data_IF_626825500024
#
_entry.id   IF_626825500024
#
_cell.length_a   1.000
_cell.length_b   1.000
_cell.length_c   1.000
_cell.angle_alpha   90.00
_cell.angle_beta   90.00
_cell.angle_gamma   90.00
#
_symmetry.space_group_name_H-M   'P 1'
#
loop_
_entity.id
_entity.type
_entity.pdbx_description
1 polymer ?
#
# COMPACT_ATOMS: atom_id res chain seq x y z
N UNK A 1 43.72 4.36 9.89
CA UNK A 1 42.28 4.00 9.99
C UNK A 1 41.56 4.78 10.19
N UNK A 2 41.80 5.62 11.27
CA UNK A 2 40.83 6.51 12.12
C UNK A 2 40.37 7.83 11.07
N UNK A 3 41.48 8.05 10.04
CA UNK A 3 40.95 9.28 9.26
C UNK A 3 39.76 8.41 7.98
N UNK A 4 40.18 7.37 7.69
CA UNK A 4 39.14 7.08 6.72
C UNK A 4 37.53 6.91 7.17
N UNK A 5 38.17 6.88 8.23
CA UNK A 5 35.98 6.50 8.77
C UNK A 5 35.82 7.98 9.03
N UNK A 6 36.23 9.04 9.84
CA UNK A 6 35.88 10.42 9.69
C UNK A 6 35.18 10.64 8.12
N UNK A 7 35.91 10.35 7.36
CA UNK A 7 35.74 10.79 5.68
C UNK A 7 34.74 10.29 5.30
N UNK A 8 34.16 9.03 5.44
CA UNK A 8 32.85 8.45 5.82
C UNK A 8 31.70 8.96 6.40
N UNK A 9 32.17 9.35 7.71
CA UNK A 9 31.22 9.86 8.57
C UNK A 9 30.60 11.26 7.81
N UNK A 10 31.44 11.90 7.54
CA UNK A 10 31.48 13.24 6.75
C UNK A 10 30.44 13.22 5.90
N UNK A 11 30.64 12.12 4.82
CA UNK A 11 30.12 11.36 3.78
C UNK A 11 28.51 11.47 3.73
N UNK A 12 28.40 10.28 4.48
CA UNK A 12 27.11 10.28 5.02
C UNK A 12 26.34 11.14 5.59
N UNK A 13 26.99 12.57 6.64
CA UNK A 13 26.33 13.31 6.97
C UNK A 13 25.65 14.36 6.39
N UNK A 14 26.88 14.40 4.79
CA UNK A 14 26.19 15.19 3.86
C UNK A 14 25.35 14.48 3.16
N UNK A 15 24.75 13.14 3.02
CA UNK A 15 23.99 12.79 1.96
C UNK A 15 22.68 13.19 2.65
N UNK A 16 22.60 13.17 4.05
CA UNK A 16 21.11 13.44 4.80
C UNK A 16 20.76 14.87 4.45
N UNK A 17 21.89 15.37 4.27
CA UNK A 17 21.62 17.26 4.18
C UNK A 17 20.49 17.34 3.03
N UNK A 18 20.99 16.57 1.53
CA UNK A 18 20.63 16.74 0.46
C UNK A 18 18.86 15.85 0.68
N UNK A 19 18.22 15.27 1.18
CA UNK A 19 17.38 15.31 1.33
C UNK A 19 15.80 15.80 1.97
N UNK A 20 16.76 16.74 2.61
CA UNK A 20 15.89 17.87 4.07
C UNK A 20 15.20 19.03 2.53
N UNK A 21 16.13 19.36 1.71
CA UNK A 21 15.52 20.07 0.90
C UNK A 21 14.14 20.17 0.15
N UNK A 22 13.74 18.94 -0.53
CA UNK A 22 13.16 17.93 -0.83
C UNK A 22 11.56 18.37 -0.09
N UNK A 23 11.68 17.45 1.06
CA UNK A 23 10.37 17.73 1.69
C UNK A 23 9.97 18.99 1.84
N UNK A 24 10.95 20.16 2.36
CA UNK A 24 10.44 21.21 2.72
C UNK A 24 9.38 21.94 2.26
N UNK A 25 9.58 22.15 0.38
CA UNK A 25 8.68 22.27 -0.72
C UNK A 25 7.51 21.43 -0.52
N UNK A 26 7.37 20.11 -0.41
CA UNK A 26 6.18 19.61 -0.75
C UNK A 26 4.99 19.60 0.57
N UNK A 27 5.85 19.91 2.03
CA UNK A 27 4.91 19.98 3.10
C UNK A 27 4.26 21.65 2.70
N UNK A 28 4.94 23.26 2.22
CA UNK A 28 4.83 24.11 1.44
C UNK A 28 3.67 24.16 0.84
N UNK A 29 3.49 23.26 -0.27
CA UNK A 29 2.48 22.60 -1.44
C UNK A 29 1.40 22.08 -0.51
N UNK A 30 1.71 21.35 0.19
CA UNK A 30 0.51 20.67 1.01
C UNK A 30 -0.21 21.33 1.78
N UNK A 31 -0.13 22.09 2.40
CA UNK A 31 -0.45 23.54 3.62
C UNK A 31 -1.46 24.69 2.36
N UNK A 32 -0.45 24.85 1.34
CA UNK A 32 -1.32 25.55 0.24
C UNK A 32 -2.78 25.03 -0.40
N UNK A 33 -2.22 23.60 -0.76
CA UNK A 33 -3.36 22.85 -1.20
C UNK A 33 -4.45 22.69 -0.36
N UNK A 34 -4.44 22.18 1.62
CA UNK A 34 -5.39 22.68 2.54
C UNK A 34 -6.08 23.53 2.09
N UNK A 35 -5.18 24.55 2.37
CA UNK A 35 -6.25 25.93 2.66
C UNK A 35 -7.27 26.37 1.26
N UNK A 36 -6.51 26.05 -0.24
CA UNK A 36 -7.29 26.11 -1.54
C UNK A 36 -8.59 25.33 -1.02
N UNK A 37 -8.66 23.75 -0.49
CA UNK A 37 -9.53 22.83 -0.01
C UNK A 37 -10.52 23.41 0.57
N UNK A 38 -9.95 24.20 1.60
CA UNK A 38 -10.92 25.25 2.93
C UNK A 38 -11.70 26.13 2.33
N UNK A 39 -10.96 27.14 1.22
CA UNK A 39 -11.43 28.27 0.91
C UNK A 39 -12.77 27.39 -0.58
N UNK A 40 -12.89 26.17 -0.95
CA UNK A 40 -13.49 25.70 -1.48
C UNK A 40 -13.20 26.07 -3.23
N UNK A 41 -11.95 25.73 -3.32
CA UNK A 41 -11.17 25.84 -4.60
C UNK A 41 -10.60 24.64 -4.99
N UNK A 42 -11.56 23.76 -5.12
CA UNK A 42 -11.14 22.27 -5.63
C UNK A 42 -10.65 22.07 -6.33
N UNK A 43 -10.92 22.44 -7.14
CA UNK A 43 -9.89 22.62 -8.75
C UNK A 43 -8.49 22.45 -8.81
N UNK A 44 -7.81 23.39 -8.12
CA UNK A 44 -6.98 24.30 -7.96
C UNK A 44 -6.29 23.71 -6.72
N UNK A 45 -7.14 23.10 -5.70
CA UNK A 45 -6.66 22.22 -4.06
C UNK A 45 -6.33 20.73 -5.20
N UNK A 46 -6.82 20.37 -5.72
CA UNK A 46 -6.76 19.02 -6.50
C UNK A 46 -5.31 19.25 -7.27
N UNK A 47 -4.85 20.16 -8.02
CA UNK A 47 -4.21 20.55 -8.92
C UNK A 47 -2.62 19.91 -8.63
N UNK A 48 -2.79 20.58 -7.08
CA UNK A 48 -1.43 20.59 -5.70
C UNK A 48 -1.18 19.10 -5.49
N UNK A 49 -2.30 18.51 -5.06
CA UNK A 49 -2.42 17.48 -4.46
C UNK A 49 -2.21 16.31 -5.53
N UNK A 50 -2.30 16.30 -7.34
CA UNK A 50 -1.92 15.79 -8.17
C UNK A 50 -0.54 16.13 -8.22
N UNK A 51 -0.01 17.06 -8.10
CA UNK A 51 1.36 17.12 -8.40
C UNK A 51 2.37 16.61 -7.10
N UNK A 52 1.64 16.88 -5.98
CA UNK A 52 2.11 15.67 -4.79
C UNK A 52 3.06 14.73 -4.98
N UNK A 53 1.32 14.04 -5.52
CA UNK A 53 1.45 12.74 -5.72
C UNK A 53 2.29 12.17 -6.29
N UNK A 54 2.07 13.03 -7.71
CA UNK A 54 2.72 12.41 -9.45
C UNK A 54 4.24 12.56 -9.13
N UNK A 55 4.58 13.66 -8.67
CA UNK A 55 5.73 14.57 -8.61
C UNK A 55 6.74 14.26 -7.60
N UNK A 56 6.42 13.97 -6.52
CA UNK A 56 6.84 13.56 -5.30
C UNK A 56 6.88 12.09 -4.82
N UNK A 57 5.72 11.86 -5.22
CA UNK A 57 5.19 10.28 -4.70
C UNK A 57 4.81 9.89 -3.23
N UNK A 58 4.43 11.24 -2.96
CA UNK A 58 4.12 11.28 -1.31
C UNK A 58 2.41 11.59 -1.59
N UNK A 59 1.98 11.07 -0.05
CA UNK A 59 0.59 11.11 -0.06
C UNK A 59 0.25 11.37 1.27
N UNK A 60 -0.41 11.60 1.86
CA UNK A 60 -1.33 11.50 3.10
C UNK A 60 -2.42 10.70 2.70
N UNK A 61 -3.09 9.80 3.53
CA UNK A 61 -4.66 9.40 3.52
C UNK A 61 -5.48 10.73 3.72
N UNK A 62 -5.54 11.30 4.16
CA UNK A 62 -6.37 12.65 4.39
C UNK A 62 -6.41 13.46 2.89
N UNK A 63 -5.31 13.38 2.02
CA UNK A 63 -5.00 13.86 1.02
C UNK A 63 -6.23 13.07 0.00
N UNK A 64 -5.70 12.05 -0.11
CA UNK A 64 -6.33 11.31 -0.55
C UNK A 64 -8.25 10.96 -0.63
N UNK A 65 -8.70 11.09 0.06
CA UNK A 65 -9.81 11.35 0.67
C UNK A 65 -10.57 12.42 -0.14
N UNK A 66 -10.04 14.04 0.45
CA UNK A 66 -10.37 15.02 -0.41
C UNK A 66 -10.09 15.03 -1.91
N UNK A 67 -9.01 14.21 -2.62
CA UNK A 67 -8.76 14.09 -4.19
C UNK A 67 -10.26 13.24 -4.88
N UNK A 68 -10.23 12.07 -3.80
CA UNK A 68 -11.34 11.11 -4.13
C UNK A 68 -13.25 12.38 -4.13
N UNK A 69 -13.19 13.10 -2.76
CA UNK A 69 -14.30 13.86 -2.55
C UNK A 69 -14.03 15.31 -3.84
N UNK A 70 -12.92 15.61 -4.57
CA UNK A 70 -13.38 16.37 -5.86
C UNK A 70 -13.92 15.82 -6.74
N UNK A 71 -13.00 14.38 -6.61
CA UNK A 71 -13.35 13.92 -8.72
C UNK A 71 -14.56 13.38 -8.53
N UNK A 72 -15.41 12.75 -6.89
CA UNK A 72 -16.63 12.78 -6.96
C UNK A 72 -17.87 14.11 -7.02
N UNK A 73 -17.65 15.56 -6.69
CA UNK A 73 -18.07 16.18 -7.07
C UNK A 73 -17.87 17.17 -8.82
N UNK A 74 -17.05 16.21 -9.10
CA UNK A 74 -16.77 16.74 -10.68
C UNK A 74 -17.23 15.38 -11.72
N UNK A 75 -18.29 14.64 -11.09
CA UNK A 75 -18.21 13.42 -11.57
C UNK A 75 -17.58 12.73 -12.44
N UNK A 76 -16.51 12.78 -12.05
CA UNK A 76 -15.11 11.56 -12.56
C UNK A 76 -14.91 10.59 -11.66
N UNK A 77 -16.11 9.53 -12.15
CA UNK A 77 -16.12 8.88 -10.73
C UNK A 77 -15.00 7.70 -11.08
N UNK A 78 -14.33 7.10 -11.87
CA UNK A 78 -13.55 6.24 -11.90
C UNK A 78 -11.80 6.63 -11.18
N UNK A 79 -11.91 8.19 -11.49
CA UNK A 79 -10.46 9.08 -10.77
C UNK A 79 -11.06 9.11 -8.41
N UNK A 80 -12.26 9.21 -8.78
CA UNK A 80 -12.82 9.02 -7.18
C UNK A 80 -12.60 7.93 -6.76
N UNK A 81 -12.67 6.84 -7.20
CA UNK A 81 -12.79 5.39 -7.08
C UNK A 81 -11.37 4.93 -6.97
N UNK A 82 -10.23 5.61 -7.94
CA UNK A 82 -8.56 4.83 -8.29
C UNK A 82 -8.45 5.77 -6.53
N UNK A 83 -8.62 7.00 -6.11
CA UNK A 83 -7.98 7.50 -4.89
C UNK A 83 -8.92 6.67 -3.82
N UNK A 84 -9.78 6.88 -3.71
CA UNK A 84 -10.85 5.91 -2.21
C UNK A 84 -9.63 4.56 -2.30
N UNK A 85 -9.58 3.82 -3.67
CA UNK A 85 -8.88 2.21 -3.90
C UNK A 85 -7.59 2.47 -2.57
N UNK A 86 -6.55 3.49 -3.35
CA UNK A 86 -4.78 4.27 -3.05
C UNK A 86 -5.52 4.26 -1.23
N UNK A 87 -6.34 5.00 -0.91
CA UNK A 87 -6.68 4.98 0.76
C UNK A 87 -6.93 4.00 1.64
N UNK A 88 -8.10 3.12 0.55
CA UNK A 88 -7.79 1.66 1.23
C UNK A 88 -6.80 0.72 0.83
N UNK A 89 -6.29 0.85 0.59
CA UNK A 89 -5.09 -0.20 0.63
C UNK A 89 -4.01 0.32 1.55
N UNK A 90 -4.40 1.17 2.41
CA UNK A 90 -2.76 1.32 3.38
C UNK A 90 -4.06 1.46 5.04
N UNK A 91 -5.44 1.94 4.93
CA UNK A 91 -5.69 2.61 5.69
C UNK A 91 -7.85 1.29 5.18
N UNK A 92 -7.70 -0.20 5.44
CA UNK A 92 -8.53 -1.01 5.16
C UNK A 92 -9.98 -0.51 6.10
N UNK A 93 -10.75 0.08 5.82
CA UNK A 93 -12.09 0.42 6.39
C UNK A 93 -13.34 -0.30 5.40
N UNK A 94 -14.03 -0.76 6.54
CA UNK A 94 -15.41 -1.10 5.80
C UNK A 94 -16.26 -0.12 5.55
N UNK A 95 -16.13 1.34 5.87
CA UNK A 95 -16.66 2.37 5.81
C UNK A 95 -16.32 3.16 3.97
N UNK A 96 -15.23 3.10 3.48
CA UNK A 96 -14.61 3.27 2.76
C UNK A 96 -15.10 1.88 1.61
N UNK A 97 -15.19 0.83 1.68
CA UNK A 97 -15.19 -0.23 0.82
C UNK A 97 -17.10 -0.02 0.43
N UNK A 98 -17.97 0.24 1.77
CA UNK A 98 -19.42 0.35 1.30
C UNK A 98 -19.39 1.86 0.07
N UNK A 99 -18.24 2.66 0.50
CA UNK A 99 -18.41 4.35 -0.38
C UNK A 99 -17.92 3.68 -1.75
N UNK A 100 -17.27 3.00 -2.04
CA UNK A 100 -16.62 2.71 -3.41
C UNK A 100 -17.81 1.43 -3.53
N UNK A 101 -18.15 0.91 -3.10
CA UNK A 101 -19.39 0.16 -3.65
C UNK A 101 -20.68 0.69 -3.89
N UNK A 102 -20.77 1.67 -3.39
CA UNK A 102 -22.05 2.48 -3.89
C UNK A 102 -22.07 3.04 -4.88
N UNK A 103 -20.63 3.72 -4.84
CA UNK A 103 -20.15 4.20 -6.02
C UNK A 103 -20.02 3.97 -7.69
N UNK A 104 -19.48 2.48 -7.12
CA UNK A 104 -19.86 1.87 -8.49
C UNK A 104 -20.93 1.45 -8.96
N UNK A 105 -21.79 0.80 -7.77
CA UNK A 105 -23.12 0.39 -8.18
C UNK A 105 -23.71 1.26 -9.23
N UNK A 106 -23.96 2.99 -8.85
CA UNK A 106 -24.65 3.67 -9.18
C UNK A 106 -24.03 4.09 -10.73
N UNK A 107 -22.59 4.13 -11.51
CA UNK A 107 -22.18 3.64 -12.45
C UNK A 107 -22.18 2.71 -13.34
N UNK A 108 -22.82 1.33 -12.53
CA UNK A 108 -22.30 -0.11 -13.38
C UNK A 108 -20.83 -0.60 -13.25
N UNK A 109 -20.09 -0.09 -12.49
CA UNK A 109 -18.89 -0.37 -12.34
C UNK A 109 -19.07 -1.75 -11.92
N UNK A 110 -18.17 -2.92 -12.35
CA UNK A 110 -17.98 -3.88 -11.70
C UNK A 110 -16.40 -4.28 -10.72
N UNK A 111 -16.50 -5.26 -10.21
CA UNK A 111 -15.09 -5.51 -9.21
C UNK A 111 -15.15 -5.07 -8.11
N UNK A 112 -16.17 -4.33 -7.25
CA UNK A 112 -16.01 -3.79 -6.42
C UNK A 112 -17.04 -4.14 -4.91
N UNK A 113 -18.13 -5.30 -5.37
CA UNK A 113 -18.54 -6.14 -4.08
C UNK A 113 -17.69 -6.10 -3.36
N UNK A 114 -18.35 -5.63 -1.87
CA UNK A 114 -17.45 -6.37 -0.63
C UNK A 114 -17.63 -7.75 0.04
N UNK A 115 -16.58 -8.47 -0.15
CA UNK A 115 -16.12 -9.71 0.19
C UNK A 115 -14.86 -9.78 1.70
N UNK A 116 -15.31 -9.97 2.75
CA UNK A 116 -15.48 -10.52 3.78
C UNK A 116 -13.91 -10.75 4.28
N UNK A 117 -13.52 -12.11 3.31
CA UNK A 117 -12.35 -12.59 3.06
C UNK A 117 -11.08 -11.46 2.40
N UNK A 118 -11.60 -10.47 1.62
CA UNK A 118 -10.22 -9.38 0.62
C UNK A 118 -10.48 -8.16 2.24
N UNK A 119 -11.54 -8.25 2.55
CA UNK A 119 -11.19 -7.14 4.21
C UNK A 119 -10.29 -7.84 4.70
N UNK A 120 -10.66 -9.02 5.20
CA UNK A 120 -9.58 -9.58 6.46
C UNK A 120 -8.07 -9.51 5.66
N UNK A 121 -8.20 -10.03 4.19
CA UNK A 121 -6.54 -9.55 3.68
C UNK A 121 -6.00 -8.38 4.12
N UNK A 122 -7.06 -7.30 3.37
CA UNK A 122 -6.10 -5.93 3.65
C UNK A 122 -5.54 -5.87 4.97
N UNK A 123 -6.90 -6.11 5.84
CA UNK A 123 -6.57 -6.11 7.49
C UNK A 123 -4.99 -6.66 7.63
N UNK A 124 -4.58 -7.76 7.51
CA UNK A 124 -3.73 -9.07 7.51
C UNK A 124 -2.30 -8.21 6.84
N UNK A 125 -2.77 -7.71 5.45
CA UNK A 125 -1.64 -6.91 5.03
C UNK A 125 -1.14 -5.31 5.59
N UNK A 126 -1.83 -4.88 6.71
CA UNK A 126 -1.92 -3.42 7.30
C UNK A 126 -0.78 -3.95 8.21
N UNK A 127 -1.30 -4.91 9.14
CA UNK A 127 -0.43 -5.02 10.51
C UNK A 127 0.31 -6.30 10.25
N UNK A 128 0.92 -6.73 9.01
CA UNK A 128 1.94 -7.48 8.59
C UNK A 128 3.11 -7.25 9.09
N UNK A 129 3.45 -6.37 9.03
CA UNK A 129 5.35 -5.76 9.43
C UNK A 129 4.73 -5.63 11.39
N UNK A 130 3.96 -5.74 12.07
CA UNK A 130 3.51 -5.55 13.02
C UNK A 130 3.61 -6.93 13.35
N UNK A 131 3.06 -7.91 13.29
CA UNK A 131 3.04 -9.36 13.26
C UNK A 131 4.39 -10.12 12.59
N UNK A 132 5.42 -9.92 11.59
CA UNK A 132 6.06 -9.87 11.61
C UNK A 132 7.57 -9.41 12.74
N UNK A 133 7.97 -8.21 13.55
CA UNK A 133 8.02 -8.18 14.36
C UNK A 133 7.80 -8.50 15.36
N UNK A 134 6.44 -8.85 15.96
CA UNK A 134 6.23 -10.13 16.65
C UNK A 134 7.06 -11.32 16.81
N UNK A 135 7.19 -11.63 16.12
CA UNK A 135 7.13 -13.05 15.39
C UNK A 135 8.42 -12.76 15.03
N UNK A 136 9.60 -12.45 15.16
CA UNK A 136 11.36 -11.68 15.49
C UNK A 136 11.53 -11.83 16.53
N UNK A 137 10.97 -11.16 17.68
CA UNK A 137 11.38 -11.05 19.13
C UNK A 137 10.42 -12.63 19.40
N UNK A 138 10.00 -12.93 19.06
CA UNK A 138 9.41 -14.67 19.71
C UNK A 138 10.44 -15.42 19.25
N UNK A 139 11.39 -15.17 18.02
CA UNK A 139 12.03 -16.15 17.42
C UNK A 139 13.39 -15.76 18.47
N UNK A 140 13.93 -15.10 18.55
CA UNK A 140 15.09 -14.64 19.44
C UNK A 140 14.73 -15.51 20.69
N UNK A 141 13.79 -14.60 21.63
CA UNK A 141 13.17 -15.23 22.71
C UNK A 141 13.76 -17.13 22.71
N UNK A 142 13.04 -17.23 21.42
CA UNK A 142 12.88 -19.07 21.80
C UNK A 142 14.46 -19.46 21.41
N UNK A 143 15.51 -18.82 20.53
CA UNK A 143 16.73 -18.81 20.22
C UNK A 143 17.38 -19.05 21.67
N UNK A 144 17.41 -17.73 22.42
CA UNK A 144 17.76 -17.52 23.61
C UNK A 144 17.54 -18.71 24.83
N UNK A 145 15.99 -19.05 24.65
CA UNK A 145 16.03 -20.24 25.66
C UNK A 145 16.71 -21.38 25.57
N UNK A 146 16.71 -21.90 24.06
CA UNK A 146 17.52 -23.03 23.53
C UNK A 146 18.90 -23.05 24.29
N UNK A 147 19.51 -22.40 23.93
CA UNK A 147 21.31 -21.34 24.54
C UNK A 147 21.23 -21.78 25.85
N UNK A 148 20.28 -21.41 26.28
CA UNK A 148 20.07 -21.77 28.00
C UNK A 148 20.12 -23.31 27.93
N UNK A 149 19.01 -23.30 27.98
CA UNK A 149 18.67 -25.25 27.94
C UNK A 149 20.02 -25.88 27.54
N UNK A 150 20.56 -25.75 26.52
CA UNK A 150 21.68 -26.03 25.68
C UNK A 150 22.96 -26.10 26.84
N UNK A 151 22.87 -25.28 27.50
CA UNK A 151 24.34 -24.90 28.58
C UNK A 151 24.20 -25.64 29.92
N UNK A 152 23.03 -25.53 30.01
CA UNK A 152 21.77 -26.76 31.52
C UNK A 152 22.16 -28.25 31.56
N UNK A 153 22.08 -28.81 29.83
CA UNK A 153 21.94 -30.09 29.77
C UNK A 153 20.60 -30.63 29.84
N UNK A 154 19.26 -29.84 29.85
CA UNK A 154 18.26 -29.78 30.10
C UNK A 154 17.17 -30.27 28.62
N UNK A 155 16.57 -30.89 28.26
CA UNK A 155 15.80 -31.02 26.69
C UNK A 155 15.30 -29.67 26.39
N UNK A 156 15.77 -30.23 25.03
CA UNK A 156 15.91 -29.00 24.29
C UNK A 156 14.75 -29.53 23.03
N UNK A 157 14.22 -30.18 23.29
CA UNK A 157 13.19 -30.48 21.58
C UNK A 157 12.01 -30.08 21.86
N UNK A 158 11.26 -29.19 23.25
CA UNK A 158 10.01 -28.55 23.04
C UNK A 158 10.46 -26.97 22.45
N UNK A 159 11.18 -26.58 22.77
CA UNK A 159 11.77 -25.06 21.77
C UNK A 159 12.29 -25.16 20.47
N UNK A 160 13.33 -26.35 20.04
CA UNK A 160 13.68 -26.72 19.18
C UNK A 160 12.18 -26.71 17.82
N UNK A 161 10.85 -27.67 18.56
CA UNK A 161 9.52 -27.73 18.13
C UNK A 161 8.96 -26.13 17.34
N UNK A 162 9.21 -25.65 18.43
CA UNK A 162 8.30 -24.55 18.40
C UNK A 162 9.33 -23.30 17.26
N UNK A 163 10.31 -23.21 17.97
CA UNK A 163 11.52 -22.89 16.30
C UNK A 163 11.07 -23.32 15.01
N UNK A 164 10.79 -24.21 14.80
CA UNK A 164 10.40 -24.83 13.39
C UNK A 164 9.43 -24.04 12.90
N UNK A 165 8.13 -24.38 13.74
CA UNK A 165 6.93 -23.66 13.95
C UNK A 165 6.61 -22.28 13.30
N UNK A 166 7.58 -21.78 14.21
CA UNK A 166 7.69 -20.14 14.18
C UNK A 166 8.38 -19.65 12.81
N UNK A 167 9.14 -20.81 11.84
CA UNK A 167 9.93 -20.47 10.42
C UNK A 167 8.37 -21.12 9.71
N UNK A 168 8.04 -21.83 9.60
CA UNK A 168 7.11 -22.47 8.78
C UNK A 168 5.74 -20.91 8.54
N UNK A 169 5.34 -20.67 9.80
CA UNK A 169 4.78 -19.68 10.07
C UNK A 169 5.01 -18.20 9.39
N UNK A 170 6.41 -18.00 9.66
CA UNK A 170 6.90 -16.95 8.64
C UNK A 170 7.56 -16.90 7.29
N UNK A 171 7.27 -17.81 6.56
CA UNK A 171 7.34 -18.50 5.49
C UNK A 171 6.24 -18.39 4.64
N UNK A 172 5.26 -18.79 5.48
CA UNK A 172 3.36 -19.04 4.92
C UNK A 172 3.06 -17.38 4.94
N UNK A 173 3.62 -16.72 6.02
CA UNK A 173 3.64 -15.15 5.85
C UNK A 173 4.12 -14.46 4.67
N UNK A 174 5.30 -14.44 4.69
CA UNK A 174 6.04 -14.25 3.76
C UNK A 174 4.95 -14.23 2.09
N UNK A 175 4.84 -15.30 1.59
CA UNK A 175 4.30 -15.61 0.92
C UNK A 175 2.73 -15.54 0.82
N UNK A 176 1.97 -15.10 1.44
CA UNK A 176 0.51 -15.27 1.22
C UNK A 176 0.14 -13.44 1.49
N UNK A 177 1.18 -12.82 1.85
CA UNK A 177 1.55 -11.45 1.49
C UNK A 177 1.44 -10.54 0.11
N UNK A 178 2.41 -11.24 -0.90
CA UNK A 178 2.36 -11.22 -2.32
C UNK A 178 1.30 -11.03 -3.60
N UNK A 179 0.08 -11.46 -3.09
CA UNK A 179 -0.93 -11.89 -3.90
C UNK A 179 -2.28 -10.78 -4.61
N UNK A 180 -2.54 -9.80 -3.98
CA UNK A 180 -3.58 -9.17 -4.51
C UNK A 180 -3.49 -7.98 -5.05
N UNK A 181 -2.57 -7.53 -6.06
CA UNK A 181 -2.67 -6.44 -7.11
C UNK A 181 -3.70 -5.80 -7.39
N UNK A 182 -4.84 -4.63 -7.54
CA UNK A 182 -5.27 -4.33 -8.17
C UNK A 182 -5.62 -3.13 -9.23
N UNK A 183 -6.11 -3.38 -10.15
CA UNK A 183 -6.01 -2.52 -11.32
C UNK A 183 -7.31 -1.89 -11.46
N UNK A 184 -7.18 -0.44 -11.89
CA UNK A 184 -8.67 0.24 -12.09
C UNK A 184 -8.55 0.99 -13.80
N UNK A 185 -9.75 0.26 -14.43
CA UNK A 185 -9.83 0.75 -15.52
C UNK A 185 -9.56 2.01 -15.98
N UNK A 186 -8.83 2.90 -16.19
CA UNK A 186 -8.81 4.57 -17.01
C UNK A 186 -9.76 4.49 -17.84
N UNK A 187 -9.53 4.16 -19.19
CA UNK A 187 -9.98 4.42 -19.97
C UNK A 187 -10.85 3.51 -20.66
N UNK A 188 -11.58 4.02 -21.96
CA UNK A 188 -12.67 3.39 -22.39
C UNK A 188 -12.38 2.35 -23.47
N UNK A 189 -12.73 1.50 -23.38
CA UNK A 189 -12.41 0.29 -24.57
C UNK A 189 -11.16 -0.16 -24.84
N UNK A 190 -10.88 -0.21 -23.30
CA UNK A 190 -9.56 -0.99 -23.30
C UNK A 190 -9.73 -2.34 -23.16
N UNK A 191 -8.94 -3.15 -24.52
CA UNK A 191 -9.25 -4.65 -24.57
C UNK A 191 -8.05 -5.86 -23.70
N UNK A 192 -8.93 -6.73 -23.34
CA UNK A 192 -8.26 -8.17 -22.20
C UNK A 192 -8.08 -8.65 -23.67
N UNK A 193 -6.70 -9.29 -23.43
CA UNK A 193 -6.05 -10.17 -24.94
C UNK A 193 -6.38 -11.61 -23.68
N UNK A 194 -6.15 -12.85 -24.54
CA UNK A 194 -6.55 -14.23 -24.39
C UNK A 194 -5.02 -14.17 -23.23
N UNK A 195 -3.91 -13.79 -24.66
CA UNK A 195 -2.38 -13.91 -23.72
C UNK A 195 -1.29 -12.78 -23.96
N UNK A 196 -0.45 -12.86 -22.85
CA UNK A 196 0.54 -11.57 -23.27
C UNK A 196 0.84 -11.17 -24.34
N UNK A 197 0.28 -11.17 -25.37
CA UNK A 197 1.27 -11.36 -27.08
C UNK A 197 0.14 -10.30 -27.92
N UNK A 198 0.70 -9.46 -28.47
CA UNK A 198 0.62 -8.55 -29.58
C UNK A 198 -0.41 -9.20 -30.76
N UNK A 199 -0.38 -10.68 -30.69
CA UNK A 199 -0.56 -11.12 -32.14
C UNK A 199 -2.12 -11.68 -30.84
N UNK A 200 -2.40 -11.90 -29.77
CA UNK A 200 -3.76 -12.87 -29.29
C UNK A 200 -5.08 -12.73 -29.47
N UNK A 201 -5.67 -13.45 -29.41
CA UNK A 201 -6.88 -12.72 -29.13
C UNK A 201 -8.13 -11.79 -28.60
N UNK A 202 -8.79 -10.94 -28.51
CA UNK A 202 -9.52 -9.95 -27.87
C UNK A 202 -10.24 -10.80 -27.07
N UNK A 203 -10.06 -11.38 -25.52
CA UNK A 203 -11.37 -12.12 -25.02
C UNK A 203 -12.41 -10.75 -24.88
N UNK A 204 -12.07 -9.82 -24.50
CA UNK A 204 -13.71 -8.78 -24.24
C UNK A 204 -13.03 -7.51 -24.34
N UNK A 205 -13.95 -6.62 -24.50
CA UNK A 205 -13.61 -4.40 -23.95
C UNK A 205 -14.20 -4.78 -23.05
N UNK A 206 -13.35 -3.74 -22.02
CA UNK A 206 -13.48 -3.46 -20.73
C UNK A 206 -13.58 -1.78 -20.60
N UNK A 207 -14.66 -0.72 -20.36
CA UNK A 207 -14.69 0.57 -20.52
C UNK A 207 -14.06 0.99 -19.04
N UNK A 208 -13.89 2.27 -19.08
CA UNK A 208 -13.16 2.86 -17.35
C UNK A 208 -14.10 2.32 -16.32
N UNK A 209 -13.42 2.81 -15.28
CA UNK A 209 -13.64 2.52 -14.25
C UNK A 209 -13.91 1.21 -13.71
N UNK A 210 -13.75 0.28 -14.24
CA UNK A 210 -14.05 -1.53 -13.67
C UNK A 210 -12.70 -1.46 -13.26
N UNK A 211 -12.90 -2.30 -12.04
CA UNK A 211 -11.63 -3.16 -11.04
C UNK A 211 -11.41 -4.33 -11.17
N UNK A 212 -10.31 -4.56 -11.56
CA UNK A 212 -9.78 -6.08 -12.08
C UNK A 212 -8.93 -6.71 -10.73
N UNK A 213 -8.69 -7.70 -10.79
CA UNK A 213 -7.76 -8.57 -9.70
C UNK A 213 -6.61 -8.92 -10.87
N UNK A 214 -5.15 -8.54 -10.28
CA UNK A 214 -4.11 -9.07 -11.16
C UNK A 214 -3.73 -10.67 -10.89
N UNK A 215 -3.75 -11.81 -11.21
CA UNK A 215 -3.91 -13.31 -10.54
C UNK A 215 -1.96 -13.09 -10.70
N UNK A 216 -1.17 -12.29 -11.28
CA UNK A 216 -0.01 -12.68 -11.18
C UNK A 216 0.96 -12.14 -12.44
N UNK A 217 2.63 -11.80 -11.83
CA UNK A 217 3.08 -11.48 -12.99
C UNK A 217 4.22 -12.35 -13.69
#
# INVERSE_FOLDING_TARGET
>A
MRKKIVIYFLMLSFLSILTVYGQQNTVQDFEKAEKLFQDKKYTDAYQLYSDILNKNQQYSPQMLLKMAYIQEGLEQYPEALYYLNLYYNQNPSKKVLAKMETLAEAQKYEGYKIDDNRYFASLYKQYHDYIMGILFVIFGAVVGLLYRRKTQKRHFLYPAVLLIVILVLGTYQYNFTAQQEQIIIKDDNVYLMKAASAGSAVQTTIDKGHRLDVLGK
#
